data_IF_306098350444
#
_entry.id   IF_306098350444
#
_cell.length_a   1.000
_cell.length_b   1.000
_cell.length_c   1.000
_cell.angle_alpha   90.00
_cell.angle_beta   90.00
_cell.angle_gamma   90.00
#
_symmetry.space_group_name_H-M   'P 1'
#
loop_
_entity.id
_entity.type
_entity.pdbx_description
1 polymer ?
#
# COMPACT_ATOMS: atom_id res chain seq x y z
N UNK A 1 24.73 -20.72 -8.39
CA UNK A 1 23.76 -19.12 -8.32
C UNK A 1 24.74 -18.67 -6.62
N UNK A 2 25.41 -17.73 -7.31
CA UNK A 2 25.89 -16.81 -5.59
C UNK A 2 24.98 -16.07 -4.70
N UNK A 3 24.95 -16.18 -3.58
CA UNK A 3 23.60 -16.12 -3.01
C UNK A 3 24.09 -14.50 -2.57
N UNK A 4 22.85 -13.58 -2.67
CA UNK A 4 23.19 -12.32 -2.24
C UNK A 4 22.59 -11.88 -1.27
N UNK A 5 23.33 -11.00 -0.02
CA UNK A 5 22.71 -10.28 1.05
C UNK A 5 22.75 -9.17 1.15
N UNK A 6 21.39 -8.80 1.86
CA UNK A 6 21.15 -7.45 2.22
C UNK A 6 20.79 -6.97 3.22
N UNK A 7 21.16 -5.80 3.35
CA UNK A 7 20.14 -5.34 5.09
C UNK A 7 18.73 -5.23 5.48
N UNK A 8 18.04 -5.25 4.18
CA UNK A 8 16.62 -5.51 4.36
C UNK A 8 16.26 -6.11 3.38
N UNK A 9 14.42 -6.64 3.27
CA UNK A 9 14.06 -7.56 2.26
C UNK A 9 13.82 -6.50 1.17
N UNK A 10 13.38 -4.93 1.30
CA UNK A 10 13.23 -3.79 0.93
C UNK A 10 14.50 -3.58 -0.56
N UNK A 11 15.60 -3.89 0.24
CA UNK A 11 16.79 -3.70 -0.82
C UNK A 11 17.18 -4.35 -1.28
N UNK A 12 16.51 -5.69 -1.23
CA UNK A 12 16.55 -6.85 -2.86
C UNK A 12 15.24 -6.56 -3.85
N UNK A 13 14.83 -5.99 -3.28
CA UNK A 13 13.43 -5.44 -4.74
C UNK A 13 13.32 -4.22 -5.24
N UNK A 14 14.15 -3.30 -4.58
CA UNK A 14 14.18 -1.83 -5.29
C UNK A 14 15.82 -1.97 -5.86
N UNK A 15 15.96 -0.95 -6.77
CA UNK A 15 17.46 -0.75 -6.86
C UNK A 15 18.49 0.66 -6.29
N UNK A 16 17.11 1.36 -5.87
CA UNK A 16 17.43 2.74 -5.48
C UNK A 16 17.33 3.07 -3.97
N UNK A 17 17.46 3.87 -3.21
CA UNK A 17 17.00 3.80 -1.79
C UNK A 17 15.99 5.14 -1.45
N UNK A 18 16.00 5.61 -2.93
CA UNK A 18 14.24 6.00 -3.08
C UNK A 18 12.99 5.56 -3.31
N UNK A 19 13.64 4.23 -4.46
CA UNK A 19 12.67 3.38 -5.01
C UNK A 19 12.25 2.29 -3.13
N UNK A 20 13.21 2.60 -2.54
CA UNK A 20 13.01 1.18 -1.97
C UNK A 20 12.38 2.26 -0.37
N UNK A 21 12.36 3.18 -0.46
CA UNK A 21 11.38 4.02 0.61
C UNK A 21 10.02 4.00 0.26
N UNK A 22 9.38 4.31 -1.14
CA UNK A 22 8.47 4.77 -1.84
C UNK A 22 7.56 3.88 -1.40
N UNK A 23 8.31 1.97 -2.14
CA UNK A 23 7.44 0.86 -1.90
C UNK A 23 7.39 0.81 -0.63
N UNK A 24 7.67 0.95 0.45
CA UNK A 24 7.85 0.69 1.87
C UNK A 24 6.52 1.20 2.26
N UNK A 25 6.47 2.86 2.48
CA UNK A 25 5.25 3.54 2.56
C UNK A 25 3.77 3.44 1.87
N UNK A 26 4.26 2.90 0.76
CA UNK A 26 3.26 2.49 -0.19
C UNK A 26 2.66 1.01 0.17
N UNK A 27 3.40 -0.07 0.56
CA UNK A 27 3.28 -1.43 1.05
C UNK A 27 2.00 -1.16 2.56
N UNK A 28 2.62 -0.10 3.41
CA UNK A 28 2.24 0.20 4.44
C UNK A 28 0.37 0.96 4.36
N UNK A 29 0.84 1.81 3.44
CA UNK A 29 -0.60 1.87 3.03
C UNK A 29 -1.64 1.21 2.55
N UNK A 30 -0.86 0.20 1.66
CA UNK A 30 -1.99 -0.75 0.91
C UNK A 30 -2.25 -1.79 1.98
N UNK A 31 -1.76 -2.21 2.96
CA UNK A 31 -2.25 -2.39 3.89
C UNK A 31 -3.17 -2.51 4.33
N UNK A 32 -2.74 -1.24 4.95
CA UNK A 32 -4.20 -0.30 5.59
C UNK A 32 -5.18 -0.35 5.16
N UNK A 33 -5.60 -0.11 4.14
CA UNK A 33 -6.25 -0.34 2.64
C UNK A 33 -7.06 -1.18 2.89
N UNK A 34 -6.03 -2.91 2.70
CA UNK A 34 -6.93 -4.05 2.36
C UNK A 34 -7.65 -4.33 3.94
N UNK A 35 -7.11 -3.88 5.19
CA UNK A 35 -7.40 -4.11 6.48
C UNK A 35 -9.16 -3.61 6.90
N UNK A 36 -8.96 -2.06 6.23
CA UNK A 36 -10.34 -1.65 6.52
C UNK A 36 -11.21 -2.59 5.66
N UNK A 37 -10.77 -3.07 4.21
CA UNK A 37 -11.97 -3.79 3.59
C UNK A 37 -11.95 -5.62 4.30
N UNK A 38 -10.93 -6.03 4.91
CA UNK A 38 -11.48 -7.31 5.63
C UNK A 38 -11.87 -7.12 6.98
N UNK A 39 -12.19 -5.34 7.67
CA UNK A 39 -12.74 -5.52 8.98
C UNK A 39 -13.99 -5.07 8.62
N UNK A 40 -14.52 -4.33 7.44
CA UNK A 40 -15.89 -3.98 7.16
C UNK A 40 -17.01 -4.78 7.14
N UNK A 41 -16.88 -6.02 6.64
CA UNK A 41 -18.18 -6.96 6.72
C UNK A 41 -18.60 -6.91 5.19
N UNK A 42 -18.43 -6.25 3.99
CA UNK A 42 -19.14 -5.66 3.33
C UNK A 42 -18.02 -6.46 1.95
N UNK A 43 -19.09 -7.11 1.24
CA UNK A 43 -18.99 -7.02 -0.19
C UNK A 43 -17.95 -6.57 -1.09
N UNK A 44 -16.98 -6.91 -1.74
CA UNK A 44 -16.14 -6.30 -1.92
C UNK A 44 -16.45 -4.85 -3.00
N UNK A 45 -17.99 -5.58 -3.58
CA UNK A 45 -18.49 -4.24 -4.73
C UNK A 45 -18.83 -2.86 -3.78
N UNK A 46 -19.35 -3.21 -2.44
CA UNK A 46 -19.82 -2.42 -1.20
C UNK A 46 -18.18 -1.66 -1.24
N UNK A 47 -17.37 -2.25 -0.81
CA UNK A 47 -16.19 -1.43 -0.16
C UNK A 47 -15.25 -0.90 -1.58
N UNK A 48 -15.64 -1.32 -2.57
CA UNK A 48 -14.65 -0.36 -3.85
C UNK A 48 -15.45 0.99 -3.74
N UNK A 49 -17.08 0.67 -3.61
CA UNK A 49 -17.43 2.51 -3.91
C UNK A 49 -16.96 3.16 -2.59
N UNK A 50 -17.03 2.61 -1.03
CA UNK A 50 -16.42 3.77 -0.16
C UNK A 50 -15.14 4.07 -0.31
N UNK A 51 -14.01 3.07 -0.90
CA UNK A 51 -13.21 3.35 -1.02
C UNK A 51 -12.90 4.39 -2.44
N UNK A 52 -13.80 4.81 -3.40
CA UNK A 52 -14.05 5.57 -5.00
C UNK A 52 -13.35 4.39 -5.61
N UNK A 53 -13.65 3.56 -5.58
CA UNK A 53 -12.84 2.16 -6.38
C UNK A 53 -14.06 1.89 -8.04
N UNK A 54 -13.34 1.31 -8.97
CA UNK A 54 -13.95 0.26 -9.73
C UNK A 54 -13.79 -1.35 -8.43
N UNK A 55 -14.47 -2.27 -9.06
CA UNK A 55 -14.21 -3.58 -8.14
C UNK A 55 -13.09 -4.38 -9.14
N UNK A 56 -13.15 -4.13 -10.38
CA UNK A 56 -11.46 -4.71 -10.69
C UNK A 56 -10.48 -3.66 -9.96
N UNK A 57 -10.28 -2.53 -9.99
CA UNK A 57 -9.06 -2.20 -9.30
C UNK A 57 -9.29 -2.32 -7.62
N UNK A 58 -10.60 -2.39 -7.26
CA UNK A 58 -10.49 -3.55 -5.69
C UNK A 58 -9.89 -4.70 -5.95
N UNK A 59 -9.81 -5.21 -7.00
CA UNK A 59 -9.35 -6.95 -6.82
C UNK A 59 -7.70 -6.47 -7.11
N UNK A 60 -7.46 -5.98 -7.89
CA UNK A 60 -5.67 -5.69 -8.02
C UNK A 60 -5.19 -5.06 -6.54
N UNK A 61 -5.83 -4.33 -5.68
CA UNK A 61 -5.41 -3.80 -4.51
C UNK A 61 -5.36 -5.14 -3.46
N UNK A 62 -6.43 -5.47 -3.29
CA UNK A 62 -5.89 -7.03 -2.62
C UNK A 62 -5.43 -8.02 -2.89
N UNK A 63 -4.98 -8.24 -4.09
CA UNK A 63 -4.14 -8.91 -4.58
C UNK A 63 -2.45 -7.99 -4.52
N UNK A 64 -2.79 -7.24 -3.76
CA UNK A 64 -1.05 -6.60 -3.45
C UNK A 64 -0.66 -5.97 -4.85
N UNK A 65 -1.12 -5.79 -5.76
CA UNK A 65 -0.54 -5.51 -6.97
C UNK A 65 -0.03 -3.98 -7.01
N UNK A 66 1.01 -3.74 -5.99
CA UNK A 66 1.24 -2.20 -5.29
C UNK A 66 1.39 -1.15 -6.28
N UNK A 67 2.56 -1.82 -7.78
CA UNK A 67 2.74 -1.16 -8.91
C UNK A 67 2.03 -0.49 -9.44
N UNK A 68 0.48 -0.54 -9.67
CA UNK A 68 -0.40 -0.08 -9.68
C UNK A 68 -0.97 1.24 -9.38
N UNK A 69 -0.42 1.81 -8.13
CA UNK A 69 -0.97 2.40 -7.06
C UNK A 69 -0.32 3.35 -6.68
N UNK A 70 -0.04 4.68 -6.80
CA UNK A 70 0.52 5.54 -6.34
C UNK A 70 0.38 6.00 -4.49
N UNK A 71 1.45 6.65 -4.13
CA UNK A 71 0.93 7.29 -2.40
C UNK A 71 -0.17 7.68 -2.47
N UNK A 72 -0.26 8.60 -2.95
CA UNK A 72 -1.62 10.15 -2.99
C UNK A 72 -2.51 9.06 -3.50
N UNK A 73 -3.02 7.98 -4.05
CA UNK A 73 -4.19 7.26 -4.48
C UNK A 73 -4.46 6.29 -3.39
N UNK A 74 -3.28 6.00 -2.69
CA UNK A 74 -4.01 4.83 -1.24
C UNK A 74 -4.37 6.18 0.11
N UNK A 75 -3.66 7.37 -0.02
CA UNK A 75 -3.81 7.90 1.24
C UNK A 75 -5.47 8.76 0.60
N UNK A 76 -5.93 8.84 0.20
CA UNK A 76 -7.19 9.57 -0.90
C UNK A 76 -7.94 8.14 -0.01
N UNK A 77 -7.73 7.33 -0.56
CA UNK A 77 -8.77 5.58 -0.43
C UNK A 77 -9.14 5.79 1.38
N UNK A 78 -7.90 5.82 2.26
CA UNK A 78 -7.94 5.94 3.59
C UNK A 78 -8.85 7.20 3.99
N UNK A 79 -8.65 8.17 3.18
CA UNK A 79 -9.27 9.66 3.89
C UNK A 79 -10.53 9.75 3.61
N UNK A 80 -11.33 9.24 2.48
CA UNK A 80 -12.34 8.98 2.10
C UNK A 80 -13.23 7.90 3.19
N UNK A 81 -12.76 6.51 3.62
CA UNK A 81 -13.37 5.63 4.70
C UNK A 81 -12.89 6.80 6.05
N UNK A 82 -12.59 8.11 6.04
CA UNK A 82 -12.35 8.81 7.30
C UNK A 82 -11.33 8.21 8.33
N UNK A 83 -9.98 7.33 7.89
CA UNK A 83 -8.60 7.35 8.66
C UNK A 83 -7.76 8.18 7.82
N UNK A 84 -7.51 8.58 9.12
CA UNK A 84 -6.31 9.83 9.41
C UNK A 84 -4.91 9.17 8.96
N UNK A 85 -4.15 9.36 8.12
CA UNK A 85 -2.92 9.16 7.41
C UNK A 85 -2.20 10.06 8.38
N UNK A 86 -0.61 9.63 9.34
CA UNK A 86 0.21 10.72 9.55
C UNK A 86 1.98 9.98 8.79
N UNK A 87 2.77 10.47 8.21
CA UNK A 87 3.52 10.84 8.22
C UNK A 87 4.46 10.97 9.00
N UNK A 88 5.86 10.31 9.83
CA UNK A 88 6.99 10.33 10.64
C UNK A 88 8.32 10.31 9.77
N UNK A 89 8.82 11.41 9.51
CA UNK A 89 10.27 11.40 9.32
C UNK A 89 11.34 10.98 10.21
N UNK A 90 12.02 10.33 10.07
CA UNK A 90 13.12 9.67 11.11
C UNK A 90 14.16 9.90 10.17
N UNK A 91 15.62 9.73 11.19
CA UNK A 91 16.37 9.81 10.48
C UNK A 91 17.44 8.62 10.20
N UNK A 92 17.45 8.83 8.84
CA UNK A 92 18.19 7.14 8.01
C UNK A 92 19.26 6.41 9.23
N UNK A 93 19.23 5.70 9.35
CA UNK A 93 20.30 4.60 10.41
C UNK A 93 21.33 4.23 9.02
#
# INVERSE_FOLDING_TARGET
>A
MKKRTYASVWDALEDTPEATASMRVRAELMIAVQRYVEASGETQAQAAKHLGLTQPRLNDLLRGRIEKFSLDALVNMLARVGRQVAVKVKKAA
#
